data_IF_205206392738
#
_entry.id   IF_205206392738
#
_cell.length_a   1.000
_cell.length_b   1.000
_cell.length_c   1.000
_cell.angle_alpha   90.00
_cell.angle_beta   90.00
_cell.angle_gamma   90.00
#
_symmetry.space_group_name_H-M   'P 1'
#
loop_
_entity.id
_entity.type
_entity.pdbx_description
1 polymer ?
#
# COMPACT_ATOMS: atom_id res chain seq x y z
N UNK A 1 24.89 -69.03 15.19
CA UNK A 1 26.37 -68.86 15.76
C UNK A 1 25.14 -67.55 16.63
N UNK A 2 25.64 -67.66 17.93
CA UNK A 2 24.96 -66.47 18.73
C UNK A 2 25.66 -64.93 18.61
N UNK A 3 25.12 -64.08 19.42
CA UNK A 3 25.53 -63.30 20.70
C UNK A 3 24.47 -62.72 21.18
N UNK A 4 24.40 -62.50 22.80
CA UNK A 4 23.63 -62.11 23.85
C UNK A 4 23.60 -60.62 23.68
N UNK A 5 21.91 -60.35 23.89
CA UNK A 5 21.43 -58.92 23.68
C UNK A 5 21.58 -58.10 25.20
N UNK A 6 22.40 -57.07 25.52
CA UNK A 6 22.57 -55.80 26.36
C UNK A 6 21.52 -54.90 25.78
N UNK A 7 20.12 -54.54 26.47
CA UNK A 7 19.65 -53.60 26.38
C UNK A 7 19.96 -52.52 27.29
N UNK A 8 20.58 -51.29 25.89
CA UNK A 8 20.62 -49.87 27.23
C UNK A 8 20.07 -48.81 26.57
N UNK A 9 19.39 -48.61 27.77
CA UNK A 9 18.45 -47.49 27.99
C UNK A 9 19.17 -46.56 27.75
N UNK A 10 19.37 -45.67 26.49
CA UNK A 10 19.41 -44.37 26.62
C UNK A 10 18.91 -43.57 26.80
N UNK A 11 19.61 -42.47 28.20
CA UNK A 11 19.36 -41.46 28.90
C UNK A 11 18.85 -39.98 27.99
N UNK A 12 17.62 -39.76 27.57
CA UNK A 12 17.34 -38.34 26.96
C UNK A 12 17.49 -37.28 27.66
N UNK A 13 18.00 -37.33 28.87
CA UNK A 13 17.93 -36.34 30.39
C UNK A 13 19.25 -35.15 30.22
N UNK A 14 20.42 -36.07 29.38
CA UNK A 14 21.66 -35.29 28.95
C UNK A 14 21.47 -33.77 28.20
N UNK A 15 21.15 -34.22 26.88
CA UNK A 15 21.13 -33.61 25.34
C UNK A 15 19.94 -32.18 25.39
N UNK A 16 18.46 -32.53 26.57
CA UNK A 16 17.95 -31.58 26.97
C UNK A 16 18.39 -30.93 27.71
N UNK A 17 19.21 -31.08 28.41
CA UNK A 17 20.13 -29.87 29.18
C UNK A 17 20.80 -28.76 28.36
N UNK A 18 21.54 -29.20 27.39
CA UNK A 18 22.77 -28.63 26.94
C UNK A 18 22.06 -27.53 25.55
N UNK A 19 21.05 -27.95 25.16
CA UNK A 19 20.07 -27.10 24.17
C UNK A 19 19.56 -25.23 24.85
N UNK A 20 19.36 -25.37 26.27
CA UNK A 20 18.94 -23.92 26.93
C UNK A 20 19.94 -23.41 27.60
N UNK A 21 21.42 -23.69 27.43
CA UNK A 21 22.42 -23.07 27.39
C UNK A 21 23.51 -22.63 26.18
N UNK A 22 23.22 -23.18 25.03
CA UNK A 22 23.30 -22.61 23.51
C UNK A 22 22.87 -20.56 23.33
N UNK A 23 23.79 -20.19 22.94
CA UNK A 23 23.25 -18.74 22.79
C UNK A 23 22.09 -18.73 21.23
N UNK A 24 21.05 -17.72 21.10
CA UNK A 24 20.26 -17.90 20.14
C UNK A 24 21.10 -17.87 19.06
N UNK A 25 22.28 -17.57 18.51
CA UNK A 25 22.92 -17.50 17.15
C UNK A 25 23.24 -19.46 16.96
N UNK A 26 23.86 -20.18 17.95
CA UNK A 26 23.94 -21.53 18.31
C UNK A 26 22.32 -22.55 17.71
N UNK A 27 21.73 -21.82 18.36
CA UNK A 27 20.12 -22.42 17.82
C UNK A 27 19.76 -22.39 16.71
N UNK A 28 20.18 -21.20 16.35
CA UNK A 28 19.64 -20.84 14.89
C UNK A 28 20.66 -21.56 13.76
N UNK A 29 21.96 -21.49 13.88
CA UNK A 29 23.04 -22.35 13.30
C UNK A 29 22.72 -23.55 13.14
N UNK A 30 22.11 -24.73 14.64
CA UNK A 30 21.79 -25.73 14.30
C UNK A 30 20.09 -25.91 13.66
N UNK A 31 19.29 -25.44 13.71
CA UNK A 31 18.16 -25.16 13.15
C UNK A 31 18.58 -25.18 11.78
N UNK A 32 19.42 -24.40 11.00
CA UNK A 32 19.71 -24.16 9.60
C UNK A 32 20.05 -25.91 9.30
N UNK A 33 21.40 -26.09 9.81
CA UNK A 33 22.48 -26.78 9.67
C UNK A 33 21.75 -28.61 9.85
N UNK A 34 21.02 -28.41 10.57
CA UNK A 34 20.39 -29.99 10.93
C UNK A 34 18.78 -30.49 10.42
N UNK A 35 18.19 -29.20 10.45
CA UNK A 35 16.74 -28.97 9.89
C UNK A 35 16.21 -28.32 8.51
N UNK A 36 16.92 -27.35 8.06
CA UNK A 36 16.51 -26.64 6.63
C UNK A 36 17.37 -27.07 5.90
N UNK A 37 18.63 -27.62 5.92
CA UNK A 37 19.81 -27.95 4.84
C UNK A 37 19.06 -29.29 4.00
N UNK A 38 18.95 -30.44 4.87
CA UNK A 38 18.44 -31.24 4.68
C UNK A 38 17.12 -31.74 3.72
N UNK A 39 15.99 -30.64 4.24
CA UNK A 39 14.85 -30.36 3.55
C UNK A 39 14.88 -29.51 2.54
N UNK A 40 16.36 -28.67 2.37
CA UNK A 40 16.07 -27.80 1.06
C UNK A 40 16.63 -28.88 0.13
N UNK A 41 17.77 -29.83 0.26
CA UNK A 41 18.64 -30.97 -0.59
C UNK A 41 17.32 -31.68 -1.28
N UNK A 42 16.31 -32.35 -0.11
CA UNK A 42 15.10 -33.42 -0.76
C UNK A 42 14.24 -32.81 -1.13
N UNK A 43 13.42 -31.12 -1.44
CA UNK A 43 12.63 -30.40 -2.07
C UNK A 43 13.72 -29.86 -3.92
N UNK A 44 14.75 -30.00 -3.36
CA UNK A 44 15.87 -29.74 -4.33
C UNK A 44 15.56 -30.75 -5.52
N UNK A 45 16.05 -31.95 -4.71
CA UNK A 45 16.23 -33.52 -5.24
C UNK A 45 14.31 -33.63 -6.04
N UNK A 46 13.42 -33.38 -5.40
CA UNK A 46 12.02 -33.74 -5.85
C UNK A 46 11.41 -32.64 -7.04
N UNK A 47 12.22 -31.25 -6.84
CA UNK A 47 11.70 -30.75 -7.75
C UNK A 47 12.16 -30.81 -9.23
N UNK A 48 13.57 -31.55 -9.53
CA UNK A 48 14.21 -32.43 -10.70
C UNK A 48 13.32 -33.46 -10.93
N UNK A 49 13.09 -34.19 -10.40
CA UNK A 49 11.49 -35.57 -10.68
C UNK A 49 10.35 -35.06 -11.16
N UNK A 50 9.82 -33.85 -11.24
CA UNK A 50 8.65 -33.07 -12.01
C UNK A 50 7.33 -33.85 -11.62
N UNK A 51 7.17 -34.32 -10.23
CA UNK A 51 6.08 -35.18 -9.13
C UNK A 51 5.45 -33.89 -8.16
N UNK A 52 4.70 -33.66 -8.69
CA UNK A 52 4.20 -32.24 -8.13
C UNK A 52 3.87 -33.03 -7.05
N UNK A 53 3.07 -34.08 -6.93
CA UNK A 53 2.29 -34.58 -5.73
C UNK A 53 3.29 -34.68 -4.46
N UNK A 54 4.36 -35.29 -5.03
CA UNK A 54 5.57 -35.74 -3.89
C UNK A 54 6.08 -34.25 -3.12
N UNK A 55 6.32 -32.98 -3.51
CA UNK A 55 6.41 -31.94 -3.22
C UNK A 55 5.58 -31.39 -2.32
N UNK A 56 4.15 -31.68 -2.67
CA UNK A 56 2.59 -31.27 -1.78
C UNK A 56 2.79 -32.13 -0.35
N UNK A 57 3.23 -33.26 -0.38
CA UNK A 57 3.33 -34.21 0.38
C UNK A 57 4.41 -34.00 1.42
N UNK A 58 5.55 -33.34 1.17
CA UNK A 58 6.43 -33.64 1.89
C UNK A 58 6.32 -31.69 2.69
N UNK A 59 5.46 -30.77 1.86
CA UNK A 59 5.21 -29.80 2.59
C UNK A 59 4.36 -29.91 3.75
N UNK A 60 3.08 -30.31 3.42
CA UNK A 60 2.29 -30.76 4.62
C UNK A 60 2.78 -31.56 5.67
N UNK A 61 3.73 -32.91 5.62
CA UNK A 61 4.26 -33.64 6.82
C UNK A 61 5.34 -32.75 7.26
N UNK A 62 5.98 -31.36 6.60
CA UNK A 62 7.02 -30.70 7.21
C UNK A 62 5.88 -29.44 8.30
N UNK A 63 4.64 -29.26 8.01
CA UNK A 63 4.22 -28.32 8.42
C UNK A 63 3.46 -29.13 9.70
N UNK A 64 2.86 -30.20 9.45
CA UNK A 64 2.69 -31.08 10.70
C UNK A 64 3.80 -31.41 11.80
N UNK A 65 5.35 -31.47 11.16
CA UNK A 65 6.55 -31.83 12.42
C UNK A 65 6.22 -30.41 13.37
N UNK A 66 6.75 -28.99 11.96
CA UNK A 66 6.87 -27.61 12.79
C UNK A 66 5.03 -27.25 13.89
N UNK A 67 4.34 -27.91 13.60
CA UNK A 67 2.72 -27.75 14.77
C UNK A 67 3.24 -28.83 15.90
N UNK A 68 3.76 -29.68 15.53
CA UNK A 68 3.66 -30.73 16.75
C UNK A 68 4.86 -30.24 17.49
N UNK A 69 6.09 -29.32 17.23
CA UNK A 69 7.17 -29.15 18.49
C UNK A 69 6.44 -28.11 18.91
N UNK A 70 5.98 -27.31 17.88
CA UNK A 70 5.36 -26.06 18.85
C UNK A 70 4.57 -26.30 19.97
N UNK A 71 3.08 -27.39 19.31
CA UNK A 71 2.62 -27.60 20.86
C UNK A 71 3.20 -27.86 22.33
N UNK A 72 4.33 -28.64 21.30
CA UNK A 72 5.35 -29.34 23.09
C UNK A 72 6.01 -27.93 23.65
N UNK A 73 6.22 -26.98 23.23
CA UNK A 73 6.33 -25.86 23.80
C UNK A 73 5.72 -24.60 24.18
N UNK A 74 4.38 -24.77 24.32
CA UNK A 74 3.39 -24.55 25.31
C UNK A 74 2.63 -25.49 25.89
N UNK A 75 2.68 -26.52 25.75
CA UNK A 75 2.24 -27.65 27.30
C UNK A 75 3.07 -27.21 28.11
N UNK A 76 4.45 -26.79 27.63
CA UNK A 76 5.75 -26.80 29.29
C UNK A 76 5.53 -25.46 29.66
N UNK A 77 4.91 -24.36 29.13
CA UNK A 77 4.63 -23.12 29.48
C UNK A 77 3.58 -23.24 30.74
N UNK A 78 2.73 -23.89 30.68
CA UNK A 78 1.88 -23.99 31.82
C UNK A 78 1.67 -24.80 32.92
N UNK A 79 3.04 -25.20 32.90
CA UNK A 79 3.14 -26.33 33.65
C UNK A 79 3.84 -25.52 34.78
N UNK A 80 4.54 -24.29 35.06
CA UNK A 80 5.19 -23.39 35.72
C UNK A 80 4.74 -22.58 36.65
N UNK A 81 2.87 -22.12 36.26
CA UNK A 81 2.28 -21.65 36.84
C UNK A 81 1.52 -21.87 38.10
N UNK A 82 1.83 -23.21 38.83
CA UNK A 82 1.48 -22.89 39.99
C UNK A 82 1.58 -23.90 41.35
N UNK A 83 2.63 -23.30 42.30
CA UNK A 83 2.87 -23.78 43.06
C UNK A 83 3.68 -22.89 44.53
N UNK A 84 2.33 -22.43 44.65
CA UNK A 84 2.43 -21.44 46.45
C UNK A 84 1.03 -21.01 46.36
N UNK A 85 0.24 -21.69 47.38
CA UNK A 85 0.06 -21.39 48.73
C UNK A 85 -0.89 -21.89 49.18
N UNK A 86 -1.22 -23.05 50.18
CA UNK A 86 -2.23 -23.76 50.89
C UNK A 86 -1.48 -23.77 52.15
N UNK A 87 -2.10 -23.33 53.31
CA UNK A 87 -2.60 -23.75 54.61
C UNK A 87 -3.98 -23.05 55.24
N UNK A 88 -5.32 -24.36 55.57
CA UNK A 88 -6.02 -24.61 56.44
C UNK A 88 -6.85 -23.17 56.43
N UNK A 89 -8.29 -23.00 56.60
CA UNK A 89 -8.90 -23.58 57.65
C UNK A 89 -10.84 -23.66 57.02
N UNK A 90 -11.71 -24.37 57.50
CA UNK A 90 -12.95 -24.65 57.74
C UNK A 90 -14.09 -24.14 56.35
N UNK A 91 -14.71 -25.65 56.34
CA UNK A 91 -15.80 -25.75 56.15
C UNK A 91 -17.17 -24.40 56.06
N UNK A 92 -17.98 -24.90 54.79
CA UNK A 92 -19.16 -25.29 55.05
C UNK A 92 -20.09 -25.92 53.78
N UNK A 93 -20.41 -26.69 53.43
CA UNK A 93 -21.60 -27.33 52.91
C UNK A 93 -22.17 -25.99 51.53
N UNK A 94 -22.32 -27.10 50.91
CA UNK A 94 -24.01 -27.61 50.49
C UNK A 94 -23.46 -28.51 48.62
N UNK A 95 -24.29 -29.39 48.77
CA UNK A 95 -24.73 -29.84 47.34
C UNK A 95 -25.61 -29.20 45.97
N UNK A 96 -25.42 -29.44 44.65
CA UNK A 96 -26.41 -29.36 44.11
C UNK A 96 -25.87 -29.73 42.49
N UNK A 97 -26.02 -31.10 41.88
CA UNK A 97 -26.29 -31.18 40.42
C UNK A 97 -26.86 -30.57 39.50
N UNK A 98 -26.14 -30.46 37.90
CA UNK A 98 -27.17 -31.07 37.20
C UNK A 98 -26.62 -30.57 35.77
N UNK A 99 -26.55 -31.58 34.84
CA UNK A 99 -26.48 -31.88 33.61
C UNK A 99 -26.78 -30.55 32.72
N UNK A 100 -25.74 -30.82 31.59
CA UNK A 100 -26.48 -30.77 30.11
C UNK A 100 -25.38 -30.43 29.31
N UNK A 101 -25.39 -31.56 28.18
CA UNK A 101 -24.72 -31.03 26.81
C UNK A 101 -24.63 -32.10 25.86
N UNK A 102 -25.73 -31.99 25.52
CA UNK A 102 -26.18 -33.13 24.37
C UNK A 102 -26.92 -32.38 23.20
N UNK A 103 -26.83 -31.97 21.96
CA UNK A 103 -27.39 -31.82 21.21
C UNK A 103 -27.30 -30.51 19.71
N UNK A 104 -26.67 -31.11 19.01
CA UNK A 104 -26.97 -30.21 17.43
C UNK A 104 -25.87 -31.29 16.86
N UNK A 105 -26.18 -31.94 16.12
CA UNK A 105 -25.87 -32.55 14.38
C UNK A 105 -27.20 -33.29 14.02
N UNK A 106 -26.81 -32.95 12.59
CA UNK A 106 -28.21 -33.27 11.41
C UNK A 106 -29.23 -32.36 11.29
N UNK A 107 -29.10 -31.64 10.39
CA UNK A 107 -29.95 -31.92 8.97
C UNK A 107 -29.21 -30.85 7.77
N UNK A 108 -28.88 -31.29 6.74
CA UNK A 108 -28.35 -30.67 5.54
C UNK A 108 -28.94 -31.79 4.71
N UNK A 109 -30.11 -32.14 4.27
CA UNK A 109 -30.66 -32.56 2.80
C UNK A 109 -31.87 -32.50 2.75
N UNK A 110 -32.07 -31.15 2.37
CA UNK A 110 -33.65 -30.92 1.65
C UNK A 110 -33.44 -29.44 1.19
N UNK A 111 -34.14 -30.00 -0.24
CA UNK A 111 -34.79 -28.40 -1.11
C UNK A 111 -33.73 -28.36 -2.62
N UNK A 112 -34.10 -29.41 -3.30
CA UNK A 112 -33.97 -29.34 -5.02
C UNK A 112 -35.12 -30.04 -5.12
N UNK A 113 -36.10 -28.88 -5.44
CA UNK A 113 -37.11 -29.12 -7.00
C UNK A 113 -37.87 -27.85 -7.04
N UNK A 114 -37.95 -27.23 -8.56
CA UNK A 114 -38.79 -26.38 -8.88
C UNK A 114 -38.89 -25.25 -8.78
N UNK A 115 -39.65 -24.56 -10.28
CA UNK A 115 -38.94 -24.18 -11.32
C UNK A 115 -39.52 -22.70 -11.61
N UNK A 116 -38.22 -22.14 -13.06
CA UNK A 116 -38.48 -20.88 -13.87
C UNK A 116 -38.60 -19.67 -13.51
N UNK A 117 -37.61 -19.12 -13.69
CA UNK A 117 -37.13 -17.23 -14.34
C UNK A 117 -36.44 -17.73 -15.20
N UNK A 118 -36.55 -16.60 -17.20
CA UNK A 118 -36.14 -16.85 -18.21
C UNK A 118 -34.65 -16.24 -18.02
N UNK A 119 -33.98 -16.38 -18.77
CA UNK A 119 -32.53 -15.82 -18.72
C UNK A 119 -32.37 -14.68 -19.65
N UNK A 120 -31.66 -14.08 -19.04
CA UNK A 120 -31.16 -12.20 -19.29
C UNK A 120 -29.42 -12.24 -18.61
N UNK A 121 -28.79 -12.06 -19.53
CA UNK A 121 -27.08 -11.55 -19.43
C UNK A 121 -25.93 -12.82 -19.17
N UNK A 122 -25.91 -13.62 -20.49
CA UNK A 122 -24.88 -14.36 -20.53
C UNK A 122 -23.56 -13.77 -20.78
N UNK A 123 -23.01 -12.49 -20.04
CA UNK A 123 -21.82 -12.10 -20.56
C UNK A 123 -20.60 -12.62 -20.62
N UNK A 124 -20.33 -12.52 -21.52
CA UNK A 124 -19.04 -13.54 -22.12
C UNK A 124 -18.29 -13.17 -21.07
N UNK A 125 -17.39 -14.79 -20.31
CA UNK A 125 -16.02 -14.68 -19.83
C UNK A 125 -14.93 -14.60 -21.21
N UNK A 126 -14.70 -13.32 -21.08
CA UNK A 126 -13.39 -13.17 -22.00
C UNK A 126 -12.59 -13.06 -20.73
N UNK A 127 -11.54 -13.91 -20.47
CA UNK A 127 -10.18 -13.54 -19.79
C UNK A 127 -9.45 -12.62 -20.13
N UNK A 128 -9.48 -11.75 -19.85
CA UNK A 128 -8.68 -9.99 -20.51
C UNK A 128 -7.35 -10.85 -19.95
N UNK A 129 -6.08 -10.70 -21.15
CA UNK A 129 -5.27 -10.93 -20.39
C UNK A 129 -3.96 -9.69 -20.69
N UNK A 130 -3.36 -9.30 -19.10
CA UNK A 130 -2.78 -7.93 -19.14
C UNK A 130 -2.20 -6.92 -19.85
N UNK A 131 -1.97 -7.98 -21.29
CA UNK A 131 -0.84 -7.03 -22.04
C UNK A 131 -2.09 -6.72 -23.30
N UNK A 132 -2.78 -6.77 -23.06
CA UNK A 132 -4.05 -7.00 -24.37
C UNK A 132 -5.20 -5.93 -23.75
N UNK A 133 -4.92 -5.82 -22.62
CA UNK A 133 -6.22 -4.33 -21.48
C UNK A 133 -5.08 -3.20 -22.02
N UNK A 134 -3.65 -2.92 -21.56
CA UNK A 134 -3.13 -2.16 -21.73
C UNK A 134 -3.00 -1.70 -23.52
N UNK A 135 -2.62 -2.58 -24.56
CA UNK A 135 -2.87 -2.04 -25.77
C UNK A 135 -4.12 -1.55 -26.23
N UNK A 136 -5.20 -1.89 -25.54
CA UNK A 136 -6.50 -1.47 -25.71
C UNK A 136 -6.66 -0.06 -24.98
N UNK A 137 -6.21 0.11 -23.94
CA UNK A 137 -6.39 1.94 -23.34
C UNK A 137 -4.91 2.65 -23.99
N UNK A 138 -4.26 1.93 -24.87
CA UNK A 138 -3.32 2.66 -25.66
C UNK A 138 -3.29 2.80 -27.21
N UNK A 139 -3.78 2.24 -27.89
CA UNK A 139 -4.40 2.44 -29.16
C UNK A 139 -5.57 3.01 -29.13
N UNK A 140 -6.76 3.13 -27.99
CA UNK A 140 -8.03 3.66 -28.38
C UNK A 140 -7.69 5.32 -28.37
N UNK A 141 -6.62 5.59 -27.65
CA UNK A 141 -6.14 7.57 -27.62
C UNK A 141 -5.12 7.98 -29.34
N UNK A 142 -5.04 6.95 -29.98
CA UNK A 142 -3.95 7.41 -31.28
C UNK A 142 -4.32 8.33 -32.54
N UNK A 143 -5.85 8.37 -31.96
CA UNK A 143 -6.01 9.29 -33.42
C UNK A 143 -6.52 10.59 -33.35
N UNK A 144 -5.58 11.28 -32.71
CA UNK A 144 -6.03 12.75 -32.87
C UNK A 144 -5.24 13.41 -32.96
N UNK A 145 -5.01 14.17 -34.32
CA UNK A 145 -3.84 15.85 -34.10
C UNK A 145 -4.14 16.78 -35.05
N UNK A 146 -4.87 17.74 -34.89
CA UNK A 146 -4.88 18.89 -36.03
C UNK A 146 -3.81 19.84 -35.66
N UNK A 147 -3.51 20.83 -35.75
CA UNK A 147 -2.21 21.42 -36.32
C UNK A 147 -2.80 23.22 -36.16
N UNK A 148 -2.03 24.26 -35.61
CA UNK A 148 -2.34 25.47 -36.02
C UNK A 148 -3.32 25.60 -34.50
N UNK A 149 -2.68 27.10 -33.80
CA UNK A 149 -2.88 28.34 -34.08
C UNK A 149 -2.18 28.96 -32.76
N UNK A 150 -2.63 30.16 -32.24
CA UNK A 150 -1.17 31.25 -31.73
C UNK A 150 -1.86 31.75 -30.03
N UNK A 151 -0.08 31.38 -29.41
CA UNK A 151 0.22 32.03 -28.12
C UNK A 151 -0.84 33.12 -27.39
N UNK A 152 -0.69 32.48 -25.72
CA UNK A 152 -1.19 33.08 -24.98
C UNK A 152 -0.63 32.74 -24.02
N UNK A 153 0.50 33.84 -23.10
CA UNK A 153 0.72 34.15 -21.43
C UNK A 153 1.50 32.56 -21.13
N UNK A 154 2.77 32.51 -20.76
CA UNK A 154 3.68 31.90 -20.01
C UNK A 154 3.68 32.70 -18.66
N UNK A 155 2.74 31.61 -17.73
CA UNK A 155 2.64 31.65 -15.65
C UNK A 155 3.60 31.57 -15.38
N UNK A 156 4.65 31.80 -14.85
CA UNK A 156 5.80 31.47 -13.62
C UNK A 156 4.92 30.49 -12.62
N UNK A 157 6.00 29.58 -12.29
CA UNK A 157 5.36 28.43 -11.40
C UNK A 157 5.27 29.88 -10.12
N UNK A 158 3.99 29.62 -9.48
CA UNK A 158 3.55 30.86 -8.14
C UNK A 158 4.29 30.24 -7.16
N UNK A 159 5.78 30.76 -7.20
CA UNK A 159 6.66 29.84 -6.55
C UNK A 159 6.21 30.38 -4.71
N UNK A 160 5.04 31.18 -4.58
CA UNK A 160 4.84 31.70 -3.12
C UNK A 160 3.88 30.62 -2.34
N UNK A 161 3.15 29.33 -3.23
CA UNK A 161 2.91 28.66 -3.27
C UNK A 161 3.93 27.56 -2.31
N UNK A 162 4.99 27.26 -2.60
CA UNK A 162 5.83 26.26 -2.26
C UNK A 162 6.26 26.66 -0.57
N UNK A 163 6.11 28.12 0.13
CA UNK A 163 7.09 28.12 1.07
C UNK A 163 5.89 28.54 2.66
N UNK A 164 4.67 29.45 2.35
CA UNK A 164 3.82 29.93 3.03
C UNK A 164 2.53 29.53 3.62
N UNK A 165 1.20 29.42 2.05
CA UNK A 165 0.20 29.13 1.94
C UNK A 165 -0.37 28.22 2.74
N UNK A 166 -1.45 28.30 3.54
CA UNK A 166 -2.27 27.29 4.06
C UNK A 166 -2.38 26.53 2.80
N UNK A 167 -2.77 25.16 2.58
CA UNK A 167 -3.28 24.75 1.25
C UNK A 167 -4.56 25.00 0.70
N UNK A 168 -5.52 25.16 1.91
CA UNK A 168 -6.92 25.64 1.93
C UNK A 168 -7.25 26.92 1.65
N UNK A 169 -6.00 28.22 1.46
CA UNK A 169 -6.40 29.41 1.29
C UNK A 169 -5.70 29.71 -0.95
N UNK A 170 -5.03 28.69 -0.82
CA UNK A 170 -4.80 28.55 -2.46
C UNK A 170 -6.25 28.82 -3.02
N UNK A 171 -6.62 29.50 -3.87
CA UNK A 171 -7.57 30.01 -5.06
C UNK A 171 -6.90 28.81 -5.79
N UNK A 172 -8.34 27.92 -5.35
CA UNK A 172 -8.19 26.54 -6.63
C UNK A 172 -8.64 27.10 -7.71
N UNK A 173 -8.08 28.14 -9.24
CA UNK A 173 -8.43 28.05 -9.76
C UNK A 173 -10.11 28.39 -10.34
N UNK A 174 -10.92 29.25 -10.52
CA UNK A 174 -12.14 29.45 -10.77
C UNK A 174 -12.52 28.33 -11.78
N UNK A 175 -12.17 28.18 -13.01
CA UNK A 175 -12.19 26.83 -13.83
C UNK A 175 -12.45 25.60 -13.43
N UNK A 176 -13.70 25.03 -13.49
CA UNK A 176 -13.66 23.73 -13.40
C UNK A 176 -12.17 22.45 -13.96
N UNK A 177 -11.75 21.31 -13.80
CA UNK A 177 -10.87 20.04 -14.52
C UNK A 177 -10.60 20.05 -13.21
N UNK A 178 -9.10 18.74 -14.03
CA UNK A 178 -8.37 17.63 -13.18
C UNK A 178 -6.91 18.44 -12.70
N UNK A 179 -6.65 18.51 -11.82
CA UNK A 179 -5.12 18.21 -11.50
C UNK A 179 -4.47 16.73 -11.49
N UNK A 180 -3.90 16.15 -12.41
CA UNK A 180 -3.59 14.85 -12.10
C UNK A 180 -1.78 14.97 -11.76
N UNK A 181 -2.07 14.44 -10.13
CA UNK A 181 -0.77 14.67 -9.20
C UNK A 181 -0.64 12.86 -9.06
N UNK A 182 0.80 13.44 -9.22
CA UNK A 182 1.68 11.89 -9.58
C UNK A 182 3.09 12.15 -8.62
N UNK A 183 3.79 11.08 -8.42
CA UNK A 183 5.29 10.85 -7.54
C UNK A 183 6.11 9.93 -7.97
N UNK A 184 7.04 10.06 -8.08
CA UNK A 184 8.37 9.19 -8.95
C UNK A 184 9.47 9.62 -8.24
N UNK A 185 9.89 7.57 -7.94
CA UNK A 185 11.39 8.07 -7.61
C UNK A 185 12.25 6.55 -8.32
N UNK A 186 12.96 7.00 -8.78
CA UNK A 186 13.36 6.04 -9.89
C UNK A 186 12.69 4.95 -10.62
N UNK A 187 11.64 5.28 -10.97
CA UNK A 187 10.56 4.55 -12.07
C UNK A 187 10.57 5.37 -13.19
N UNK A 188 11.59 5.93 -14.35
CA UNK A 188 11.09 7.00 -15.39
C UNK A 188 10.89 6.18 -16.42
N UNK A 189 11.21 4.44 -16.41
CA UNK A 189 11.24 3.96 -17.94
C UNK A 189 9.73 3.38 -19.04
N UNK A 190 8.56 4.01 -17.60
CA UNK A 190 7.42 3.95 -18.36
C UNK A 190 6.36 5.42 -18.40
N UNK A 191 7.26 6.46 -17.46
CA UNK A 191 6.73 7.61 -17.45
C UNK A 191 6.59 8.59 -18.28
N UNK A 192 6.90 8.21 -19.24
CA UNK A 192 6.47 9.37 -21.02
C UNK A 192 5.29 8.52 -21.70
N UNK A 193 5.36 7.41 -21.38
CA UNK A 193 4.31 6.71 -22.08
C UNK A 193 3.29 7.09 -21.33
N UNK A 194 2.92 6.64 -19.83
CA UNK A 194 2.15 7.49 -19.08
C UNK A 194 1.46 8.64 -19.25
N UNK A 195 2.73 9.93 -19.45
CA UNK A 195 2.24 11.30 -19.19
C UNK A 195 1.41 11.24 -20.39
N UNK A 196 1.94 10.57 -21.66
CA UNK A 196 1.28 11.07 -22.63
C UNK A 196 -0.61 10.58 -22.99
N UNK A 197 -0.81 9.37 -21.73
CA UNK A 197 -1.72 8.85 -21.59
C UNK A 197 -2.69 9.65 -20.98
N UNK A 198 -2.49 10.39 -19.51
CA UNK A 198 -3.41 10.92 -19.03
C UNK A 198 -3.19 12.35 -19.54
N UNK A 199 -2.31 12.69 -20.22
CA UNK A 199 -3.20 14.16 -20.83
C UNK A 199 -3.86 14.11 -21.91
N UNK A 200 -4.25 12.82 -22.16
CA UNK A 200 -5.05 12.62 -23.33
C UNK A 200 -6.84 12.66 -22.68
N UNK A 201 -7.05 12.80 -21.37
CA UNK A 201 -8.04 12.84 -20.76
C UNK A 201 -8.81 14.34 -20.84
N UNK A 202 -9.52 14.54 -21.61
CA UNK A 202 -10.35 15.64 -21.78
C UNK A 202 -10.51 16.61 -20.41
N UNK A 203 -10.60 16.16 -19.26
CA UNK A 203 -11.28 16.83 -18.24
C UNK A 203 -9.54 17.57 -17.69
N UNK A 204 -8.65 16.70 -17.59
CA UNK A 204 -7.24 16.92 -17.39
C UNK A 204 -6.43 18.15 -18.03
N UNK A 205 -6.40 18.93 -16.73
CA UNK A 205 -5.62 20.32 -17.46
C UNK A 205 -4.28 20.75 -17.41
N UNK A 206 -3.92 19.95 -16.24
CA UNK A 206 -2.02 19.98 -15.48
C UNK A 206 -1.81 18.73 -15.05
N UNK A 207 -0.65 18.06 -15.18
CA UNK A 207 -0.21 17.02 -14.55
C UNK A 207 0.91 17.54 -13.59
N UNK A 208 0.89 17.65 -12.12
CA UNK A 208 2.09 17.48 -11.51
C UNK A 208 2.35 16.81 -10.69
N UNK A 209 3.72 16.43 -11.58
CA UNK A 209 5.02 15.71 -11.18
C UNK A 209 6.12 16.12 -10.42
N UNK A 210 6.15 14.91 -9.03
CA UNK A 210 7.08 15.63 -8.37
C UNK A 210 8.25 14.03 -8.82
N UNK A 211 9.31 14.56 -9.01
CA UNK A 211 10.72 13.65 -8.68
C UNK A 211 11.37 13.79 -7.72
N UNK A 212 11.33 12.65 -6.53
CA UNK A 212 11.37 12.44 -5.28
C UNK A 212 12.97 12.24 -5.11
N UNK A 213 13.68 13.04 -5.21
CA UNK A 213 14.98 12.71 -5.44
C UNK A 213 15.84 11.60 -5.96
N UNK A 214 14.80 11.07 -7.50
CA UNK A 214 15.31 10.07 -8.67
C UNK A 214 16.93 10.29 -8.66
N UNK A 215 18.08 9.45 -8.86
CA UNK A 215 19.14 8.70 -8.89
C UNK A 215 19.96 9.66 -10.09
N UNK A 216 19.02 9.24 -11.17
CA UNK A 216 18.56 10.22 -12.60
C UNK A 216 17.58 10.77 -12.64
N UNK A 217 17.73 12.53 -12.65
CA UNK A 217 17.18 13.41 -12.67
C UNK A 217 15.44 13.57 -13.75
N UNK A 218 14.38 13.35 -13.49
CA UNK A 218 13.30 13.03 -14.60
C UNK A 218 13.46 13.65 -15.47
N UNK A 219 13.94 15.28 -15.23
CA UNK A 219 13.92 16.38 -16.70
C UNK A 219 14.47 16.03 -17.49
N UNK A 220 15.79 15.02 -17.30
CA UNK A 220 16.21 14.77 -18.61
C UNK A 220 16.07 13.82 -19.34
N UNK A 221 15.01 12.77 -18.74
CA UNK A 221 13.99 11.31 -19.27
C UNK A 221 13.07 12.18 -20.09
N UNK A 222 12.30 13.42 -19.67
CA UNK A 222 11.07 13.75 -20.00
C UNK A 222 11.79 14.58 -21.56
N UNK A 223 12.74 15.15 -21.93
CA UNK A 223 13.57 16.22 -21.96
C UNK A 223 13.49 15.26 -23.80
N UNK A 224 13.88 14.12 -23.53
CA UNK A 224 14.58 13.44 -24.34
C UNK A 224 12.74 12.82 -24.96
N UNK A 225 12.14 12.43 -24.57
CA UNK A 225 10.49 11.76 -24.32
C UNK A 225 9.58 12.96 -25.16
N UNK A 226 10.45 14.52 -25.55
CA UNK A 226 9.38 15.28 -26.41
C UNK A 226 8.62 16.06 -25.13
N UNK A 227 8.88 15.85 -23.65
CA UNK A 227 7.44 16.76 -22.80
C UNK A 227 9.16 17.65 -22.17
N UNK A 228 8.82 19.02 -22.81
CA UNK A 228 9.38 19.98 -22.38
C UNK A 228 8.04 20.73 -21.41
N UNK A 229 8.60 20.97 -20.29
CA UNK A 229 7.78 21.53 -18.96
C UNK A 229 6.85 22.58 -19.28
N UNK A 230 7.12 23.47 -20.35
CA UNK A 230 6.43 24.00 -20.80
C UNK A 230 5.84 23.50 -22.47
N UNK A 231 4.95 22.71 -22.72
CA UNK A 231 4.52 22.43 -23.78
C UNK A 231 3.01 23.38 -24.02
N UNK A 232 3.74 24.59 -25.07
CA UNK A 232 3.02 25.93 -25.10
C UNK A 232 1.70 25.76 -25.91
N UNK A 233 1.12 24.33 -25.92
CA UNK A 233 -0.23 23.68 -26.79
C UNK A 233 -1.37 24.08 -25.93
N UNK A 234 -1.71 25.16 -25.87
CA UNK A 234 -2.70 25.88 -24.89
C UNK A 234 -3.65 25.41 -25.61
N UNK A 235 -4.37 23.71 -25.69
CA UNK A 235 -5.56 23.14 -25.94
C UNK A 235 -5.16 21.61 -25.47
N UNK A 236 -4.14 21.16 -24.49
CA UNK A 236 -4.30 20.32 -23.80
C UNK A 236 -2.73 20.11 -22.50
N UNK A 237 -3.20 19.81 -21.52
CA UNK A 237 -2.74 20.02 -19.87
C UNK A 237 -1.69 19.83 -19.81
N UNK A 238 -0.56 21.35 -19.39
CA UNK A 238 1.13 21.49 -19.25
C UNK A 238 1.65 20.33 -18.28
N UNK A 239 2.51 19.95 -18.47
CA UNK A 239 3.09 18.82 -17.24
C UNK A 239 4.31 19.99 -16.16
N UNK A 240 4.04 20.08 -15.27
CA UNK A 240 4.94 20.95 -14.12
C UNK A 240 5.56 20.13 -13.50
N UNK A 241 6.67 20.13 -13.66
CA UNK A 241 7.81 18.99 -13.09
C UNK A 241 8.40 20.09 -11.59
N UNK A 242 8.08 19.03 -10.30
CA UNK A 242 9.14 19.74 -9.73
C UNK A 242 9.73 18.82 -8.80
N UNK A 243 11.21 18.68 -8.64
CA UNK A 243 12.20 17.93 -7.96
C UNK A 243 12.44 18.41 -6.52
N UNK A 244 12.21 17.57 -5.92
CA UNK A 244 12.91 17.58 -4.53
C UNK A 244 14.19 17.18 -4.31
N UNK A 245 15.09 17.89 -3.96
CA UNK A 245 16.38 17.64 -3.43
C UNK A 245 16.95 17.14 -2.15
N UNK A 246 17.69 16.09 -2.32
CA UNK A 246 18.32 15.53 -0.32
C UNK A 246 17.52 14.77 0.29
N UNK A 247 16.65 13.87 -0.42
CA UNK A 247 15.66 12.95 0.31
C UNK A 247 16.65 12.07 -0.27
N UNK A 248 17.06 11.23 0.75
CA UNK A 248 17.71 9.61 1.12
C UNK A 248 16.74 8.23 0.62
N UNK A 249 15.51 8.70 0.76
CA UNK A 249 14.15 7.49 1.29
C UNK A 249 13.10 7.71 0.66
N UNK A 250 12.07 7.10 0.09
CA UNK A 250 10.63 7.24 -0.43
C UNK A 250 10.24 7.83 0.60
N UNK A 251 9.59 8.68 0.78
CA UNK A 251 8.00 8.93 1.38
C UNK A 251 7.13 9.39 0.69
N UNK A 252 6.20 8.76 0.67
CA UNK A 252 5.00 8.84 -0.32
C UNK A 252 3.93 10.07 0.17
N UNK A 253 3.85 9.80 1.25
CA UNK A 253 2.65 11.10 2.18
C UNK A 253 3.28 12.22 1.48
N UNK A 254 4.62 12.02 1.96
CA UNK A 254 5.19 14.39 2.14
C UNK A 254 5.11 14.56 0.25
N UNK A 255 5.53 13.30 -0.58
CA UNK A 255 5.75 13.54 -2.41
C UNK A 255 4.29 13.63 -2.66
N UNK A 256 3.02 13.41 -2.40
CA UNK A 256 1.76 13.56 -2.85
C UNK A 256 1.11 14.60 -2.28
N UNK A 257 1.82 15.33 -0.62
CA UNK A 257 1.38 16.39 -0.35
C UNK A 257 1.72 17.08 -1.17
N UNK A 258 3.42 17.43 -1.16
CA UNK A 258 3.72 18.29 -2.42
C UNK A 258 3.38 18.55 -3.51
N UNK A 259 3.02 17.52 -4.48
CA UNK A 259 1.88 17.35 -5.35
C UNK A 259 0.67 18.20 -5.57
N UNK A 260 -0.26 17.74 -4.64
CA UNK A 260 -1.27 18.66 -4.03
C UNK A 260 -1.18 20.00 -4.02
N UNK A 261 -0.49 20.36 -3.12
CA UNK A 261 -0.51 21.84 -2.91
C UNK A 261 0.24 22.36 -3.91
N UNK A 262 0.91 21.73 -5.19
CA UNK A 262 1.12 22.69 -6.50
C UNK A 262 -0.09 22.91 -7.59
N UNK A 263 -0.87 21.52 -6.91
CA UNK A 263 -2.28 21.51 -7.66
C UNK A 263 -2.98 22.84 -8.13
N UNK A 264 -3.64 23.28 -9.16
CA UNK A 264 -4.54 24.41 -9.50
C UNK A 264 -5.74 24.18 -9.26
N UNK A 265 -6.03 22.73 -9.93
CA UNK A 265 -7.49 22.89 -10.28
C UNK A 265 -8.35 22.16 -9.14
N UNK A 266 -9.89 21.83 -9.86
CA UNK A 266 -10.89 21.67 -8.64
C UNK A 266 -10.77 20.53 -7.61
N UNK A 267 -10.06 19.21 -8.89
CA UNK A 267 -9.87 18.01 -8.08
C UNK A 267 -8.47 17.34 -8.42
N UNK A 268 -8.23 16.04 -8.03
CA UNK A 268 -6.91 15.82 -7.76
C UNK A 268 -6.94 14.22 -8.33
N UNK A 269 -6.96 13.87 -9.20
CA UNK A 269 -6.66 12.53 -9.62
C UNK A 269 -5.29 11.91 -9.53
N UNK A 270 -5.22 11.23 -8.34
CA UNK A 270 -3.79 10.68 -7.66
C UNK A 270 -3.44 9.53 -8.49
N UNK A 271 -2.17 9.07 -9.53
CA UNK A 271 -1.92 8.15 -10.05
C UNK A 271 -0.24 7.71 -9.60
N UNK A 272 0.11 6.46 -9.40
CA UNK A 272 1.70 6.36 -9.22
C UNK A 272 2.04 6.08 -10.87
N UNK A 273 3.41 6.17 -10.89
CA UNK A 273 3.82 6.45 -12.09
C UNK A 273 3.87 4.71 -12.98
N UNK A 274 3.12 4.16 -12.56
CA UNK A 274 2.73 2.93 -13.10
C UNK A 274 1.33 2.72 -13.59
N UNK A 275 0.40 3.92 -13.39
CA UNK A 275 -1.16 3.56 -14.00
C UNK A 275 -1.05 4.07 -14.84
N UNK A 276 -2.01 3.59 -15.73
CA UNK A 276 -2.46 3.46 -17.15
C UNK A 276 -4.43 4.16 -17.02
N UNK A 277 -4.60 4.82 -17.66
CA UNK A 277 -5.84 5.36 -17.34
C UNK A 277 -6.52 5.33 -19.08
N UNK A 278 -7.98 5.24 -19.12
CA UNK A 278 -8.60 5.69 -19.99
C UNK A 278 -9.09 7.11 -20.03
N UNK A 279 -8.87 7.75 -21.24
CA UNK A 279 -9.88 9.06 -20.88
C UNK A 279 -11.02 9.23 -20.72
N UNK A 280 -11.92 7.81 -20.32
CA UNK A 280 -13.50 8.39 -19.87
C UNK A 280 -13.01 8.38 -18.15
N UNK A 281 -12.00 7.89 -17.42
CA UNK A 281 -12.13 7.80 -16.20
C UNK A 281 -12.58 9.17 -15.36
N UNK A 282 -12.39 10.00 -15.62
CA UNK A 282 -12.65 11.30 -15.21
C UNK A 282 -14.89 11.34 -15.25
N UNK A 283 -15.10 11.24 -16.65
CA UNK A 283 -16.85 11.05 -16.77
C UNK A 283 -17.02 10.05 -15.68
N UNK A 284 -16.57 9.05 -15.82
CA UNK A 284 -17.20 7.70 -15.06
C UNK A 284 -17.08 7.53 -13.14
N UNK A 285 -16.82 8.87 -12.90
CA UNK A 285 -16.20 8.84 -11.48
C UNK A 285 -16.82 10.05 -11.13
N UNK A 286 -18.24 10.73 -11.34
CA UNK A 286 -18.59 12.00 -10.74
C UNK A 286 -18.54 12.60 -9.63
N UNK A 287 -18.07 13.19 -9.39
CA UNK A 287 -17.71 14.08 -8.11
C UNK A 287 -19.33 15.28 -7.63
N UNK A 288 -20.28 14.70 -7.44
CA UNK A 288 -21.46 15.23 -7.05
C UNK A 288 -21.62 16.25 -6.09
N UNK A 289 -22.09 17.40 -6.46
CA UNK A 289 -22.00 18.51 -5.56
C UNK A 289 -23.34 18.82 -4.92
N UNK A 290 -23.40 18.61 -3.64
CA UNK A 290 -24.90 19.43 -2.98
C UNK A 290 -25.16 20.51 -3.28
N UNK A 291 -26.06 21.48 -2.63
CA UNK A 291 -26.73 22.78 -2.92
C UNK A 291 -25.94 24.08 -2.17
N UNK A 292 -24.99 22.53 -1.34
CA UNK A 292 -23.67 23.72 -0.60
C UNK A 292 -22.33 23.85 -1.50
N UNK A 293 -22.30 23.33 -2.65
CA UNK A 293 -21.15 23.02 -3.10
C UNK A 293 -20.15 22.07 -2.35
N UNK A 294 -20.41 21.38 -2.30
CA UNK A 294 -20.07 19.62 -0.96
C UNK A 294 -20.20 18.40 -1.89
N UNK A 295 -18.90 17.43 -2.08
CA UNK A 295 -18.80 16.29 -2.24
C UNK A 295 -19.99 15.42 -1.71
N UNK A 296 -20.44 14.60 -1.92
CA UNK A 296 -20.90 13.55 -1.39
C UNK A 296 -20.20 12.34 -1.17
N UNK A 297 -19.28 12.02 -2.12
CA UNK A 297 -17.91 11.13 -2.38
C UNK A 297 -16.78 11.14 -3.03
N UNK A 298 -15.72 10.28 -2.72
CA UNK A 298 -14.60 10.43 -3.67
C UNK A 298 -14.54 8.97 -3.87
N UNK A 299 -13.54 8.90 -5.19
CA UNK A 299 -13.14 7.21 -5.80
C UNK A 299 -12.00 7.15 -5.11
N UNK A 300 -11.53 5.99 -5.06
CA UNK A 300 -10.47 4.91 -4.53
C UNK A 300 -10.31 4.01 -5.23
N UNK A 301 -8.87 3.10 -5.20
CA UNK A 301 -8.98 1.55 -5.30
C UNK A 301 -9.01 1.30 -4.21
N UNK A 302 -9.83 0.07 -4.43
CA UNK A 302 -9.88 -0.89 -3.04
C UNK A 302 -9.88 -2.50 -3.65
N UNK A 303 -8.50 -2.98 -3.03
CA UNK A 303 -7.34 -3.59 -3.21
C UNK A 303 -8.86 -5.27 -3.10
N UNK A 304 -9.77 -4.94 -2.44
CA UNK A 304 -11.18 -6.41 -2.44
C UNK A 304 -11.41 -6.37 -3.29
N UNK A 305 -11.63 -5.53 -4.64
CA UNK A 305 -12.08 -5.62 -5.59
C UNK A 305 -11.35 -5.91 -6.93
N UNK A 306 -9.91 -6.18 -6.67
CA UNK A 306 -9.21 -6.30 -7.35
C UNK A 306 -9.63 -7.51 -7.88
N UNK A 307 -9.17 -7.96 -9.39
CA UNK A 307 -9.83 -9.31 -10.70
C UNK A 307 -8.80 -10.09 -10.68
N UNK A 308 -7.83 -9.79 -10.54
CA UNK A 308 -6.63 -9.98 -10.77
C UNK A 308 -5.20 -9.88 -9.79
N UNK A 309 -4.30 -10.15 -9.52
CA UNK A 309 -3.09 -10.43 -8.63
C UNK A 309 -2.36 -9.03 -8.99
N UNK A 310 -2.41 -8.62 -10.37
CA UNK A 310 -1.86 -7.01 -11.10
C UNK A 310 -2.87 -6.04 -10.63
N UNK A 311 -4.07 -6.50 -10.15
CA UNK A 311 -5.02 -4.88 -10.08
C UNK A 311 -4.54 -4.55 -8.32
N UNK A 312 -4.69 -5.53 -7.68
CA UNK A 312 -4.06 -5.26 -5.81
C UNK A 312 -3.37 -3.66 -6.07
N UNK A 313 -2.65 -3.64 -7.23
CA UNK A 313 -1.46 -2.44 -6.97
C UNK A 313 -2.25 -0.87 -8.02
N UNK A 314 -3.80 -1.04 -7.89
CA UNK A 314 -4.57 0.06 -8.26
C UNK A 314 -4.76 0.93 -6.94
N UNK A 315 -4.75 0.25 -5.82
CA UNK A 315 -5.48 0.86 -4.61
C UNK A 315 -4.39 2.01 -3.81
N UNK A 316 -3.12 2.20 -4.81
CA UNK A 316 -3.62 3.76 -4.56
C UNK A 316 -4.11 4.90 -5.35
N UNK A 317 -4.53 4.46 -6.21
CA UNK A 317 -5.36 5.52 -7.42
C UNK A 317 -6.23 6.14 -6.60
N UNK A 318 -6.83 7.30 -6.59
CA UNK A 318 -7.72 8.21 -6.02
C UNK A 318 -8.46 8.79 -6.85
N UNK A 319 -9.62 9.88 -6.65
CA UNK A 319 -9.67 10.73 -7.60
C UNK A 319 -10.83 11.78 -6.71
N UNK A 320 -10.63 12.44 -5.93
CA UNK A 320 -11.30 13.62 -4.77
C UNK A 320 -11.13 14.95 -5.20
N UNK A 321 -11.78 15.72 -4.54
CA UNK A 321 -11.68 17.16 -4.52
C UNK A 321 -10.84 17.98 -4.15
N UNK A 322 -10.08 18.69 -4.68
CA UNK A 322 -8.71 19.53 -4.12
C UNK A 322 -9.60 20.15 -2.77
N UNK A 323 -10.02 20.75 -2.00
CA UNK A 323 -10.84 21.15 -1.13
C UNK A 323 -11.09 20.03 -0.04
N UNK A 324 -11.45 18.74 -0.55
CA UNK A 324 -11.66 17.94 0.57
C UNK A 324 -10.38 17.40 0.75
N UNK A 325 -9.63 16.67 0.25
CA UNK A 325 -8.51 16.15 0.25
C UNK A 325 -7.69 17.32 1.10
N UNK A 326 -7.78 19.01 1.62
CA UNK A 326 -7.21 19.26 2.21
C UNK A 326 -8.00 19.46 3.57
N UNK A 327 -9.13 19.14 3.40
CA UNK A 327 -9.69 19.65 4.49
C UNK A 327 -9.49 18.38 5.66
N UNK A 328 -9.06 17.89 5.15
CA UNK A 328 -8.30 16.75 6.24
C UNK A 328 -6.61 16.70 6.58
N UNK A 329 -6.27 17.86 5.90
CA UNK A 329 -4.73 17.84 5.79
C UNK A 329 -4.13 16.83 5.10
N UNK A 330 -4.74 16.29 3.71
CA UNK A 330 -3.83 15.75 3.07
C UNK A 330 -3.32 14.05 4.11
N UNK A 331 -2.43 13.56 3.10
CA UNK A 331 -1.71 12.50 3.56
C UNK A 331 -0.89 12.40 5.43
N UNK A 332 -1.07 11.90 6.25
CA UNK A 332 -0.03 11.97 7.28
C UNK A 332 1.34 11.20 6.89
N UNK A 333 2.03 12.96 6.74
CA UNK A 333 3.84 12.94 6.52
C UNK A 333 4.62 12.45 7.96
N UNK A 334 3.98 12.15 8.95
CA UNK A 334 4.37 11.00 9.80
C UNK A 334 4.83 9.50 9.98
N UNK A 335 4.22 9.06 8.58
CA UNK A 335 4.41 8.37 7.91
C UNK A 335 5.18 8.15 6.92
N UNK A 336 6.60 7.81 7.28
CA UNK A 336 7.92 7.50 6.36
C UNK A 336 8.32 6.38 5.79
N UNK A 337 7.67 5.38 6.12
CA UNK A 337 7.75 3.64 5.36
C UNK A 337 6.46 3.21 5.04
N UNK A 338 6.92 2.52 3.82
CA UNK A 338 5.43 1.63 3.28
C UNK A 338 4.54 1.36 3.97
N UNK A 339 3.30 1.98 3.94
CA UNK A 339 2.08 1.11 3.74
C UNK A 339 1.35 2.01 4.30
N UNK A 340 -0.16 1.92 4.89
CA UNK A 340 -0.91 2.37 5.16
C UNK A 340 -1.29 3.82 5.19
N UNK A 341 -0.30 4.43 4.26
CA UNK A 341 -0.69 6.05 4.51
C UNK A 341 -2.18 6.21 3.46
N UNK A 342 -2.80 5.74 2.18
CA UNK A 342 -3.99 5.77 1.78
C UNK A 342 -5.25 5.11 2.84
N UNK A 343 -5.12 4.04 3.41
CA UNK A 343 -6.25 3.90 4.36
C UNK A 343 -6.25 4.76 5.55
N UNK A 344 -5.28 5.61 6.08
CA UNK A 344 -4.94 6.43 7.18
C UNK A 344 -5.93 7.70 5.95
N UNK A 345 -5.44 8.04 5.23
CA UNK A 345 -6.55 9.13 4.33
C UNK A 345 -8.00 8.76 3.89
N UNK A 346 -7.93 7.56 3.46
CA UNK A 346 -9.85 7.52 2.90
C UNK A 346 -10.35 7.13 4.44
N UNK A 347 -9.95 6.52 5.72
CA UNK A 347 -10.44 6.75 7.13
C UNK A 347 -11.02 8.33 7.13
N UNK A 348 -10.01 9.43 7.18
CA UNK A 348 -10.03 10.33 7.52
C UNK A 348 -11.12 11.26 6.65
N UNK A 349 -11.18 11.32 5.30
CA UNK A 349 -12.41 11.29 4.22
C UNK A 349 -13.58 11.10 4.40
N UNK A 350 -13.91 9.56 5.38
CA UNK A 350 -14.56 9.13 5.50
C UNK A 350 -15.28 9.71 7.07
N UNK A 351 -14.85 10.16 7.85
CA UNK A 351 -14.87 10.62 9.19
C UNK A 351 -15.39 12.05 8.65
N UNK A 352 -14.97 12.50 7.61
CA UNK A 352 -15.41 14.15 7.22
C UNK A 352 -16.70 13.86 6.46
N UNK A 353 -17.52 12.58 6.30
CA UNK A 353 -18.73 12.57 5.93
C UNK A 353 -18.82 12.07 4.68
N UNK A 354 -17.69 11.85 3.85
CA UNK A 354 -17.69 11.67 2.41
C UNK A 354 -18.14 10.53 2.56
N UNK A 355 -18.38 10.04 1.47
CA UNK A 355 -18.54 8.11 1.08
C UNK A 355 -17.41 7.71 -0.14
N UNK A 356 -17.14 6.79 0.53
CA UNK A 356 -15.46 6.04 -0.48
C UNK A 356 -16.34 5.14 -1.31
N UNK A 357 -16.44 5.67 -2.82
CA UNK A 357 -16.75 4.38 -3.94
C UNK A 357 -15.73 4.11 -4.47
N UNK A 358 -15.40 2.83 -5.00
CA UNK A 358 -14.47 2.00 -5.89
C UNK A 358 -14.41 3.05 -6.62
N UNK A 359 -12.73 2.90 -7.36
CA UNK A 359 -12.72 3.24 -9.32
C UNK A 359 -13.53 1.61 -9.86
N UNK A 360 -13.59 2.46 -10.99
CA UNK A 360 -14.18 1.62 -12.06
C UNK A 360 -12.90 0.81 -12.74
N UNK A 361 -12.45 -0.01 -12.25
CA UNK A 361 -10.59 -0.99 -12.36
C UNK A 361 -10.81 -1.39 -14.06
N UNK A 362 -12.15 -0.90 -15.12
CA UNK A 362 -12.37 -1.34 -16.72
C UNK A 362 -11.17 -0.32 -16.93
N UNK A 363 -11.06 1.05 -16.46
CA UNK A 363 -10.74 2.26 -16.76
C UNK A 363 -9.01 2.81 -16.24
N UNK A 364 -8.69 1.47 -15.54
CA UNK A 364 -7.40 1.73 -14.92
C UNK A 364 -6.56 0.62 -14.95
N UNK A 365 -5.66 0.39 -14.68
CA UNK A 365 -4.60 -0.55 -15.42
C UNK A 365 -3.07 -0.19 -14.80
N UNK A 366 -2.55 -1.20 -13.64
CA UNK A 366 -1.06 -1.46 -13.52
C UNK A 366 -0.26 -2.04 -14.45
N UNK A 367 0.92 -1.01 -14.77
CA UNK A 367 2.33 -1.41 -15.63
C UNK A 367 2.43 -2.46 -14.63
N UNK A 368 2.68 -3.80 -14.86
CA UNK A 368 3.38 -4.93 -14.33
C UNK A 368 4.75 -4.56 -14.67
N UNK A 369 5.48 -4.22 -13.33
CA UNK A 369 6.85 -4.62 -12.69
C UNK A 369 7.88 -5.49 -11.57
N UNK A 370 8.92 -5.64 -11.83
CA UNK A 370 9.24 -6.69 -10.41
C UNK A 370 9.01 -5.92 -9.23
N UNK A 371 8.56 -7.21 -7.82
CA UNK A 371 8.57 -6.52 -6.39
C UNK A 371 9.90 -5.63 -6.17
N UNK A 372 10.59 -5.75 -6.44
CA UNK A 372 12.40 -5.28 -6.11
C UNK A 372 11.93 -3.56 -6.48
N UNK A 373 11.86 -3.61 -7.68
CA UNK A 373 10.96 -2.05 -7.78
C UNK A 373 9.95 -1.28 -6.88
N UNK A 374 9.75 -2.08 -5.45
CA UNK A 374 8.88 -1.70 -4.41
C UNK A 374 9.42 -1.76 -3.67
N UNK A 375 10.73 -2.08 -3.02
CA UNK A 375 11.63 -2.69 -2.15
C UNK A 375 11.98 -1.33 -1.59
N UNK A 376 11.49 -0.54 -0.23
CA UNK A 376 11.81 -0.15 0.34
C UNK A 376 13.28 -0.61 1.65
N UNK A 377 14.60 0.26 1.23
CA UNK A 377 15.44 -0.21 2.20
C UNK A 377 14.56 -0.33 3.93
N UNK A 378 14.92 -1.17 4.37
CA UNK A 378 14.58 -1.46 5.86
C UNK A 378 12.65 -1.86 5.83
N UNK A 379 12.13 -1.93 5.04
CA UNK A 379 11.00 -3.14 5.15
C UNK A 379 11.04 -4.63 4.46
N UNK A 380 11.22 -5.34 5.61
CA UNK A 380 11.47 -6.91 4.77
C UNK A 380 9.96 -7.77 4.47
N UNK A 381 8.93 -7.33 5.60
CA UNK A 381 7.53 -7.60 5.70
C UNK A 381 5.98 -6.68 5.55
N UNK A 382 5.78 -6.28 4.05
CA UNK A 382 4.89 -5.11 3.60
C UNK A 382 4.09 -5.22 4.86
N UNK A 383 2.96 -6.30 4.82
CA UNK A 383 2.18 -6.68 5.92
C UNK A 383 2.71 -6.28 7.30
N UNK A 384 3.21 -6.97 7.87
CA UNK A 384 3.92 -6.20 9.27
C UNK A 384 3.85 -4.63 9.32
N UNK A 385 4.51 -4.39 7.83
CA UNK A 385 5.27 -2.70 8.10
C UNK A 385 3.78 -1.95 8.41
N UNK A 386 2.65 -2.18 7.42
CA UNK A 386 1.22 -1.64 7.22
C UNK A 386 0.31 -1.90 8.61
N UNK A 387 0.67 -3.07 9.51
CA UNK A 387 0.21 -2.77 10.53
C UNK A 387 0.80 -2.36 11.96
N UNK A 388 1.78 -2.15 11.73
CA UNK A 388 2.78 -1.13 12.62
C UNK A 388 2.47 -0.05 12.43
N UNK A 389 2.16 0.55 10.87
CA UNK A 389 2.33 2.18 11.24
C UNK A 389 0.86 2.01 11.61
N UNK A 390 -0.21 1.07 11.02
CA UNK A 390 -1.63 1.21 12.03
C UNK A 390 -1.68 1.63 13.57
N UNK A 391 -0.58 0.77 14.13
CA UNK A 391 -1.02 0.99 15.60
C UNK A 391 -0.09 1.56 16.43
N UNK A 392 0.91 2.40 15.52
CA UNK A 392 1.49 3.28 16.06
C UNK A 392 0.84 4.43 15.93
N UNK A 393 -0.30 4.90 15.03
CA UNK A 393 -0.93 5.92 14.48
C UNK A 393 -2.38 5.95 15.53
N UNK A 394 -2.82 4.70 16.24
CA UNK A 394 -3.76 4.26 16.72
C UNK A 394 -3.31 5.22 18.05
N UNK A 395 -2.08 5.19 18.53
CA UNK A 395 -1.37 5.85 19.70
C UNK A 395 -1.15 7.68 19.69
N UNK A 396 -1.44 7.95 18.29
CA UNK A 396 -1.53 9.60 18.11
C UNK A 396 -2.65 10.13 18.36
N UNK A 397 -2.35 11.19 18.36
CA UNK A 397 -3.82 12.13 17.73
C UNK A 397 -3.78 12.17 16.17
N UNK A 398 -5.27 12.13 16.01
CA UNK A 398 -5.32 12.28 14.13
C UNK A 398 -4.52 13.12 13.37
N UNK A 399 -4.13 12.83 12.74
CA UNK A 399 -3.39 14.00 11.85
C UNK A 399 -4.12 15.61 11.75
N UNK A 400 -5.49 15.53 11.35
CA UNK A 400 -6.18 16.55 11.20
C UNK A 400 -6.25 17.29 12.17
N UNK A 401 -6.23 17.16 13.80
CA UNK A 401 -6.56 17.60 14.96
C UNK A 401 -5.03 18.22 15.22
N UNK A 402 -3.95 18.05 14.92
CA UNK A 402 -2.56 18.25 15.50
C UNK A 402 -2.29 19.71 15.33
N UNK A 403 -2.29 20.54 16.15
CA UNK A 403 -2.16 22.29 16.26
C UNK A 403 -0.66 21.98 15.44
N UNK A 404 -0.07 21.82 16.45
CA UNK A 404 1.69 21.66 16.36
C UNK A 404 2.76 20.67 15.72
N UNK A 405 1.69 20.40 14.28
CA UNK A 405 2.59 19.65 13.43
C UNK A 405 2.59 20.34 12.34
N UNK A 406 3.27 21.03 11.88
CA UNK A 406 3.50 21.41 10.63
C UNK A 406 3.71 20.43 9.41
N UNK A 407 2.81 20.29 8.78
CA UNK A 407 3.66 19.83 7.49
C UNK A 407 4.73 19.89 6.83
N UNK A 408 5.61 19.23 5.96
CA UNK A 408 6.97 19.36 5.40
C UNK A 408 6.04 21.01 4.67
N UNK A 409 7.49 21.91 5.26
CA UNK A 409 7.76 23.35 4.00
C UNK A 409 8.81 23.06 2.94
N UNK A 410 9.18 23.43 2.08
CA UNK A 410 9.64 23.32 0.83
C UNK A 410 10.64 25.23 0.86
N UNK A 411 11.40 24.88 0.33
CA UNK A 411 12.10 25.91 -0.19
C UNK A 411 12.89 25.58 -1.50
N UNK A 412 12.72 27.18 -2.30
CA UNK A 412 13.11 26.76 -3.34
C UNK A 412 14.95 26.83 -3.97
N UNK A 413 15.56 25.92 -4.16
CA UNK A 413 17.03 25.88 -4.07
C UNK A 413 17.52 25.94 -5.73
N UNK A 414 16.57 26.28 -6.48
CA UNK A 414 17.40 25.88 -8.20
C UNK A 414 15.86 26.42 -8.91
N UNK A 415 15.98 26.46 -10.67
CA UNK A 415 14.88 26.95 -11.17
C UNK A 415 14.98 28.52 -11.43
N UNK A 416 15.63 28.69 -12.37
CA UNK A 416 15.27 30.45 -12.35
C UNK A 416 14.51 30.73 -13.00
N UNK A 417 14.36 32.28 -13.75
CA UNK A 417 12.90 32.42 -14.12
C UNK A 417 12.24 32.08 -15.65
N UNK A 418 13.06 30.98 -15.79
CA UNK A 418 12.23 30.01 -16.74
C UNK A 418 11.85 28.85 -16.65
N UNK A 419 10.59 28.08 -16.74
CA UNK A 419 9.76 27.29 -16.09
C UNK A 419 9.91 25.81 -16.52
N UNK A 420 11.26 25.65 -16.43
CA UNK A 420 11.66 23.98 -16.67
C UNK A 420 11.61 23.00 -16.22
N UNK A 421 11.76 23.38 -14.65
CA UNK A 421 11.78 22.15 -13.38
C UNK A 421 11.76 23.17 -12.19
N UNK A 422 11.22 22.93 -11.13
CA UNK A 422 11.40 23.64 -9.99
C UNK A 422 12.67 23.18 -9.03
N UNK A 423 13.25 22.83 -8.70
CA UNK A 423 14.33 22.16 -7.64
C UNK A 423 13.97 22.41 -6.35
N UNK A 424 13.83 22.18 -4.98
CA UNK A 424 13.13 22.10 -3.71
C UNK A 424 13.59 21.24 -2.70
N UNK A 425 14.05 21.78 -1.47
CA UNK A 425 14.33 21.12 -0.80
C UNK A 425 13.21 21.36 1.14
N UNK A 426 13.29 20.26 1.24
CA UNK A 426 12.45 20.27 2.70
C UNK A 426 13.49 21.04 3.76
N UNK A 427 12.83 22.18 3.71
CA UNK A 427 13.44 22.94 5.34
C UNK A 427 12.40 22.68 6.41
N UNK A 428 10.96 22.09 7.04
CA UNK A 428 10.91 21.55 7.59
C UNK A 428 9.76 20.31 7.20
N UNK A 429 10.30 18.69 8.35
CA UNK A 429 9.88 18.02 8.33
C UNK A 429 9.23 17.65 9.45
N UNK A 430 7.72 16.67 9.34
CA UNK A 430 7.46 16.04 10.47
C UNK A 430 8.07 15.14 10.85
N UNK A 431 8.13 14.55 12.46
CA UNK A 431 8.82 13.95 12.60
C UNK A 431 8.25 12.46 12.47
N UNK A 432 8.90 11.20 12.05
CA UNK A 432 8.40 10.19 11.92
C UNK A 432 7.65 9.32 13.21
N UNK A 433 6.54 8.35 13.22
CA UNK A 433 5.79 8.06 13.53
C UNK A 433 6.48 7.23 15.14
N UNK A 434 7.73 6.49 15.19
CA UNK A 434 8.74 6.08 15.90
C UNK A 434 9.65 7.15 16.78
N UNK A 435 9.92 8.65 16.44
CA UNK A 435 10.18 9.35 16.92
C UNK A 435 8.77 10.36 17.78
N UNK A 436 7.49 9.87 17.99
CA UNK A 436 6.87 10.88 18.78
C UNK A 436 6.67 9.54 19.88
N UNK A 437 6.72 8.31 19.92
CA UNK A 437 6.26 7.25 20.78
C UNK A 437 7.43 6.97 21.82
N UNK A 438 7.27 6.58 23.22
CA UNK A 438 7.90 5.70 23.61
C UNK A 438 8.52 4.28 22.73
N UNK A 439 9.53 3.86 23.51
CA UNK A 439 10.56 2.45 22.70
C UNK A 439 9.60 1.50 23.36
N UNK A 440 8.80 1.73 24.31
CA UNK A 440 8.20 0.27 24.89
C UNK A 440 6.63 0.10 24.04
N UNK A 441 6.14 1.70 23.46
CA UNK A 441 4.80 1.34 22.70
C UNK A 441 5.45 0.98 21.56
N UNK A 442 6.64 1.55 20.80
CA UNK A 442 7.00 0.54 19.57
C UNK A 442 7.62 -0.41 19.77
N UNK A 443 7.87 -1.04 20.93
CA UNK A 443 8.26 -2.36 20.83
C UNK A 443 6.94 -3.28 20.83
N UNK A 444 5.92 -2.86 21.46
CA UNK A 444 5.11 -3.49 21.75
C UNK A 444 4.06 -3.45 20.34
N UNK A 445 3.83 -2.48 19.69
CA UNK A 445 3.00 -2.35 18.00
C UNK A 445 3.75 -3.06 17.43
N UNK A 446 5.21 -3.18 17.00
CA UNK A 446 6.30 -4.08 15.98
C UNK A 446 5.90 -5.60 17.18
N UNK A 447 5.58 -6.33 18.08
CA UNK A 447 5.65 -7.64 18.55
C UNK A 447 3.89 -7.68 18.21
N UNK A 448 2.86 -7.00 17.90
CA UNK A 448 1.66 -7.43 17.60
C UNK A 448 1.71 -7.13 16.47
N UNK A 449 2.11 -6.78 15.41
CA UNK A 449 2.35 -6.89 13.78
C UNK A 449 2.40 -8.07 13.23
N UNK A 450 3.85 -8.68 14.14
CA UNK A 450 4.71 -9.75 13.76
C UNK A 450 3.06 -11.09 14.25
#
# INVERSE_FOLDING_TARGET
>A
GGLNGTGGHFSQSKERRGWWQRTREQQLLWVRELVLKPVFAVLHAARHRRNAYTSALLSLALLLVISSQLSVSLSSSHARTSKTTSTTSNAHRSQTDSSTAASAAESYSSLLNSPVVPPMFECARNSWNSRDDFKSLLTLNHQRFPTSHTATTTQQLDLDLVSNANPADSPAQSGGGVSVIAACRNRVGSLSRLLHNWLLIPEVREVVLVDWASETPIAATLKASGFSAETESGVHGCVRLVRVENESSWVLSRAYNLAARLARYESLLRLDCDHAVSDKIVKAHVLELDAKGRSSAFYAGDYSLARSENEVHINGAMFVRTVDFWRVRGYDERIQTYGWDDEDLYARLKSSGLERRPLNYSLIAHLPHSDEARAQKGVQFVQVQVDFNRLLLEKLPAWKDVADVSPSRYALVGGGASAEAASVVANVRPLDLRSLLPRDTIRDAWALSL
#
